data_IF_464552465646
#
_entry.id   IF_464552465646
#
_cell.length_a   1.000
_cell.length_b   1.000
_cell.length_c   1.000
_cell.angle_alpha   90.00
_cell.angle_beta   90.00
_cell.angle_gamma   90.00
#
_symmetry.space_group_name_H-M   'P 1'
#
loop_
_entity.id
_entity.type
_entity.pdbx_description
1 polymer ?
#
# COMPACT_ATOMS: atom_id res chain seq x y z
N UNK A 1 -12.66 -9.87 2.92
CA UNK A 1 -11.64 -8.94 3.77
C UNK A 1 -11.30 -8.52 5.05
N UNK A 2 -10.75 -8.57 5.26
CA UNK A 2 -10.32 -7.22 6.54
C UNK A 2 -10.00 -6.04 6.37
N UNK A 3 -10.82 -5.05 5.99
CA UNK A 3 -10.48 -3.41 5.85
C UNK A 3 -9.22 -3.01 7.03
N UNK A 4 -7.95 -3.35 5.96
CA UNK A 4 -6.81 -2.24 6.58
C UNK A 4 -7.25 -0.43 6.08
N UNK A 5 -6.97 0.41 7.21
CA UNK A 5 -7.37 1.28 6.71
C UNK A 5 -6.11 1.99 5.91
N UNK A 6 -6.91 2.15 4.42
CA UNK A 6 -5.60 2.76 3.46
C UNK A 6 -4.95 3.63 4.54
N UNK A 7 -4.00 4.26 3.31
CA UNK A 7 -2.96 4.62 3.79
C UNK A 7 -3.22 6.22 3.15
N UNK A 8 -2.40 7.59 3.99
CA UNK A 8 -2.66 8.62 3.39
C UNK A 8 -1.35 9.22 2.27
N UNK A 9 -2.07 10.41 1.38
CA UNK A 9 -0.83 10.80 0.62
C UNK A 9 -0.83 11.99 0.87
N UNK A 10 0.70 12.81 1.16
CA UNK A 10 0.79 13.94 1.09
C UNK A 10 0.60 14.81 -0.01
N UNK A 11 -0.31 16.14 -0.32
CA UNK A 11 0.12 16.83 -1.56
C UNK A 11 0.84 18.29 -1.18
N UNK A 12 1.99 18.34 -1.47
CA UNK A 12 2.85 19.60 -1.54
C UNK A 12 2.21 20.39 -2.86
N UNK A 13 1.53 21.76 -2.27
CA UNK A 13 1.75 22.25 -3.58
C UNK A 13 0.46 23.84 -3.37
N UNK A 14 -0.39 24.75 -4.05
CA UNK A 14 -1.15 25.18 -4.07
C UNK A 14 -2.18 25.59 -3.10
N UNK A 15 -2.82 24.45 -2.59
CA UNK A 15 -3.46 24.06 -1.52
C UNK A 15 -5.09 23.36 -2.01
N UNK A 16 -5.72 23.17 -1.54
CA UNK A 16 -7.15 22.60 -1.83
C UNK A 16 -8.50 23.78 -1.41
N UNK A 17 -9.94 23.42 -2.61
CA UNK A 17 -10.97 24.37 -2.76
C UNK A 17 -12.00 23.22 -2.25
N UNK A 18 -12.72 24.03 -1.73
CA UNK A 18 -14.08 23.68 -1.36
C UNK A 18 -15.68 23.19 -2.69
N UNK A 19 -14.57 23.69 -3.82
CA UNK A 19 -15.22 23.15 -5.49
C UNK A 19 -14.87 21.64 -5.52
N UNK A 20 -13.90 21.22 -5.08
CA UNK A 20 -13.51 19.90 -5.49
C UNK A 20 -13.87 18.84 -4.24
N UNK A 21 -13.52 17.54 -5.13
CA UNK A 21 -13.39 16.73 -4.03
C UNK A 21 -11.89 15.99 -3.20
N UNK A 22 -12.30 16.35 -2.42
CA UNK A 22 -10.76 16.21 -1.36
C UNK A 22 -10.24 14.87 -0.74
N UNK A 23 -11.48 13.88 -0.80
CA UNK A 23 -11.56 13.01 -0.26
C UNK A 23 -11.84 12.83 1.21
N UNK A 24 -10.97 11.89 2.12
CA UNK A 24 -11.13 12.34 3.12
C UNK A 24 -9.80 13.27 3.42
N UNK A 25 -10.12 14.67 3.87
CA UNK A 25 -9.09 15.49 4.54
C UNK A 25 -8.62 14.98 5.90
N UNK A 26 -7.44 14.81 6.38
CA UNK A 26 -6.91 13.86 7.07
C UNK A 26 -5.97 14.97 7.97
N UNK A 27 -5.03 15.88 7.40
CA UNK A 27 -4.57 16.93 7.92
C UNK A 27 -4.15 18.09 6.68
N UNK A 28 -3.98 19.48 7.77
CA UNK A 28 -3.72 20.07 6.11
C UNK A 28 -2.67 21.24 7.33
N UNK A 29 -1.79 22.10 6.37
CA UNK A 29 -1.27 23.25 6.87
C UNK A 29 -0.73 24.29 5.79
N UNK A 30 -0.59 25.29 6.25
CA UNK A 30 -0.15 26.28 5.31
C UNK A 30 1.11 26.57 5.66
N UNK A 31 2.67 26.52 4.65
CA UNK A 31 3.35 26.61 5.28
C UNK A 31 3.80 27.81 4.55
N UNK A 32 3.10 28.38 3.52
CA UNK A 32 3.82 30.12 3.18
C UNK A 32 3.32 30.87 3.81
N UNK A 33 1.73 30.75 4.11
CA UNK A 33 1.73 32.04 5.27
C UNK A 33 1.87 31.45 6.84
N UNK A 34 1.97 30.36 7.23
CA UNK A 34 2.29 29.76 8.61
C UNK A 34 1.08 29.89 9.13
N UNK A 35 0.22 29.40 8.74
CA UNK A 35 -1.45 29.25 9.75
C UNK A 35 -1.66 27.31 9.35
N UNK A 36 -2.90 27.17 10.08
CA UNK A 36 -2.92 25.92 9.43
C UNK A 36 -4.05 25.75 8.73
N UNK A 37 -4.64 26.21 7.31
CA UNK A 37 -5.61 26.58 6.82
C UNK A 37 -4.74 26.83 5.53
N UNK A 38 -4.64 25.65 4.77
CA UNK A 38 -4.32 25.29 3.85
C UNK A 38 -5.37 25.17 2.54
N UNK A 39 -6.42 25.57 2.67
CA UNK A 39 -8.10 26.16 1.77
C UNK A 39 -7.71 27.19 1.17
N UNK A 40 -7.42 27.03 -0.30
CA UNK A 40 -7.77 28.65 -1.08
C UNK A 40 -8.85 28.48 -1.55
N UNK A 41 -9.25 30.34 -1.58
CA UNK A 41 -10.72 30.73 -2.00
C UNK A 41 -11.03 30.82 -3.43
N UNK A 42 -10.09 30.43 -4.37
CA UNK A 42 -10.12 30.44 -5.67
C UNK A 42 -10.19 28.85 -6.21
N UNK A 43 -11.68 28.69 -7.02
CA UNK A 43 -12.38 27.48 -7.22
C UNK A 43 -11.04 26.58 -7.46
N UNK A 44 -10.39 26.78 -8.83
CA UNK A 44 -9.62 26.05 -9.60
C UNK A 44 -7.94 26.19 -9.17
N UNK A 45 -7.54 26.12 -8.44
CA UNK A 45 -6.09 25.93 -8.32
C UNK A 45 -5.69 25.46 -8.50
N UNK A 46 -4.28 24.97 -8.64
CA UNK A 46 -3.51 23.81 -9.45
C UNK A 46 -3.37 22.39 -8.56
N UNK A 47 -3.75 22.76 -7.26
CA UNK A 47 -3.37 22.18 -5.87
C UNK A 47 -4.73 21.27 -5.84
N UNK A 48 -5.49 22.00 -6.00
CA UNK A 48 -7.01 21.38 -5.85
C UNK A 48 -7.41 20.71 -7.11
N UNK A 49 -6.96 20.96 -8.11
CA UNK A 49 -6.72 20.13 -9.33
C UNK A 49 -6.00 18.72 -9.09
N UNK A 50 -4.95 18.92 -9.09
CA UNK A 50 -4.21 17.98 -8.01
C UNK A 50 -4.77 16.80 -7.22
N UNK A 51 -5.30 17.39 -6.31
CA UNK A 51 -5.58 16.56 -5.14
C UNK A 51 -6.77 15.94 -5.48
N UNK A 52 -7.58 16.61 -6.70
CA UNK A 52 -8.97 15.85 -7.46
C UNK A 52 -8.40 14.60 -7.96
N UNK A 53 -7.32 14.78 -8.99
CA UNK A 53 -6.92 13.95 -9.88
C UNK A 53 -6.70 12.19 -9.19
N UNK A 54 -5.51 12.59 -7.68
CA UNK A 54 -5.17 11.81 -6.90
C UNK A 54 -7.17 11.21 -6.36
N UNK A 55 -7.97 11.61 -6.09
CA UNK A 55 -8.90 11.36 -5.50
C UNK A 55 -9.63 10.45 -6.44
N UNK A 56 -9.84 11.16 -7.85
CA UNK A 56 -10.76 10.54 -8.38
C UNK A 56 -10.11 9.38 -8.91
N UNK A 57 -8.89 8.89 -8.88
CA UNK A 57 -8.47 7.70 -9.09
C UNK A 57 -8.74 6.54 -7.83
N UNK A 58 -7.72 6.83 -6.31
CA UNK A 58 -8.24 6.45 -5.21
C UNK A 58 -9.23 6.99 -4.50
N UNK A 59 -10.67 6.89 -4.42
CA UNK A 59 -11.60 7.16 -3.80
C UNK A 59 -11.21 7.59 -2.12
N UNK A 60 -10.67 6.13 -1.98
CA UNK A 60 -10.54 5.83 -0.44
C UNK A 60 -9.11 6.59 0.28
N UNK A 61 -8.56 6.98 -0.26
CA UNK A 61 -6.93 7.18 -0.11
C UNK A 61 -7.32 8.41 1.05
N UNK A 62 -6.61 8.97 2.42
CA UNK A 62 -6.88 10.15 3.08
C UNK A 62 -5.41 11.29 2.40
N UNK A 63 -6.08 12.33 2.21
CA UNK A 63 -5.26 13.72 1.81
C UNK A 63 -4.80 14.59 3.08
N UNK A 64 -3.25 14.45 2.74
CA UNK A 64 -2.69 15.87 3.55
C UNK A 64 -2.60 16.86 2.92
N UNK A 65 -2.76 17.78 3.04
CA UNK A 65 -2.94 18.94 1.82
C UNK A 65 -1.77 19.98 2.71
N UNK A 66 -0.73 20.13 2.46
CA UNK A 66 0.42 20.68 2.48
C UNK A 66 0.78 21.94 1.46
N UNK A 67 0.14 23.05 1.73
CA UNK A 67 0.17 24.16 0.89
C UNK A 67 1.59 25.15 1.10
N UNK A 68 2.10 24.98 -0.02
CA UNK A 68 3.58 25.75 -0.45
C UNK A 68 3.81 27.01 -1.41
N UNK A 69 2.78 26.76 -2.54
CA UNK A 69 2.38 27.73 -3.21
C UNK A 69 1.50 28.51 -3.01
N UNK A 70 1.60 29.82 -3.35
CA UNK A 70 0.77 31.03 -3.99
C UNK A 70 -0.81 30.37 -4.57
N UNK A 71 -1.88 31.24 -4.22
CA UNK A 71 -3.06 30.90 -5.17
C UNK A 71 -3.00 30.80 -6.69
N UNK A 72 -2.42 31.51 -7.24
CA UNK A 72 -2.12 31.33 -8.41
C UNK A 72 -1.13 30.70 -9.29
N UNK A 73 -0.35 29.53 -8.03
CA UNK A 73 0.30 28.95 -8.77
C UNK A 73 1.69 29.54 -9.30
N UNK A 74 2.45 30.86 -8.52
CA UNK A 74 3.52 31.49 -8.18
C UNK A 74 4.74 30.70 -8.00
N UNK A 75 6.20 31.23 -8.33
CA UNK A 75 7.07 30.29 -7.31
C UNK A 75 6.91 30.03 -6.01
N UNK A 76 7.55 29.50 -5.22
CA UNK A 76 7.72 29.59 -3.66
C UNK A 76 9.56 29.46 -3.43
N UNK A 77 9.56 29.41 -2.29
CA UNK A 77 10.70 29.27 -2.00
C UNK A 77 11.21 27.57 -1.31
N UNK A 78 12.68 27.40 -1.88
CA UNK A 78 12.92 25.96 -1.55
C UNK A 78 12.66 25.84 -0.16
N UNK A 79 13.32 26.61 0.84
CA UNK A 79 12.89 26.99 2.24
C UNK A 79 11.52 26.72 2.88
N UNK A 80 10.49 26.96 2.07
CA UNK A 80 8.77 26.62 2.21
C UNK A 80 8.90 25.14 2.34
N UNK A 81 9.55 24.85 1.05
CA UNK A 81 8.65 23.49 0.72
C UNK A 81 9.64 22.37 1.66
N UNK A 82 11.14 23.09 2.04
CA UNK A 82 11.62 22.15 2.51
C UNK A 82 10.87 21.75 4.29
N UNK A 83 10.24 22.97 4.77
CA UNK A 83 9.53 22.71 6.49
C UNK A 83 8.99 21.92 6.10
N UNK A 84 8.23 22.04 4.55
CA UNK A 84 6.74 20.86 4.62
C UNK A 84 6.76 19.32 4.51
N UNK A 85 8.11 19.03 3.72
CA UNK A 85 8.70 17.90 3.83
C UNK A 85 9.54 17.64 5.38
N UNK A 86 9.97 18.63 6.13
CA UNK A 86 10.44 18.22 7.39
C UNK A 86 9.27 17.31 8.56
N UNK A 87 8.12 18.26 8.27
CA UNK A 87 6.34 17.92 8.89
C UNK A 87 6.47 16.35 8.48
N UNK A 88 6.41 16.42 6.57
CA UNK A 88 6.34 15.08 6.30
C UNK A 88 6.58 13.92 6.95
N UNK A 89 8.42 13.84 7.21
CA UNK A 89 9.32 13.31 7.87
C UNK A 89 8.63 12.60 9.23
N UNK A 90 8.69 14.04 9.78
CA UNK A 90 8.12 13.57 11.69
C UNK A 90 7.01 13.16 11.55
N UNK A 91 5.96 13.40 10.52
CA UNK A 91 5.05 12.70 10.98
C UNK A 91 3.49 11.38 10.17
N UNK A 92 5.25 10.73 9.12
CA UNK A 92 4.67 9.93 8.47
C UNK A 92 4.26 8.77 8.91
N UNK A 93 4.59 8.13 10.35
CA UNK A 93 4.54 7.10 11.05
C UNK A 93 3.09 7.12 11.41
N UNK A 94 3.34 8.33 11.94
CA UNK A 94 1.65 8.56 12.78
C UNK A 94 0.92 8.61 12.09
N UNK A 95 0.58 9.54 10.89
CA UNK A 95 -0.48 9.38 9.83
C UNK A 95 -0.55 8.42 8.80
N UNK A 96 0.29 7.39 8.93
CA UNK A 96 0.37 5.94 8.01
C UNK A 96 0.50 6.72 6.78
N UNK A 97 1.87 7.69 6.29
CA UNK A 97 1.52 8.31 4.75
C UNK A 97 2.23 7.24 4.19
N UNK A 98 2.04 7.49 3.17
CA UNK A 98 2.65 6.06 2.20
C UNK A 98 3.10 6.70 1.03
N UNK A 99 2.59 7.73 0.28
CA UNK A 99 3.07 8.80 -0.72
C UNK A 99 3.26 10.44 -0.36
N UNK A 100 4.36 10.84 -1.42
CA UNK A 100 3.86 12.42 -1.19
C UNK A 100 4.05 13.07 -2.60
N UNK A 101 3.47 13.37 -3.08
CA UNK A 101 3.15 14.36 -4.44
C UNK A 101 4.29 16.16 -4.38
N UNK A 102 4.63 15.76 -5.60
CA UNK A 102 5.36 16.91 -5.92
C UNK A 102 4.91 16.84 -7.48
N UNK A 103 3.88 17.85 -7.56
CA UNK A 103 3.16 18.78 -8.31
C UNK A 103 4.09 19.60 -9.14
N UNK A 104 5.42 19.99 -8.57
CA UNK A 104 6.04 21.13 -9.00
C UNK A 104 7.12 20.82 -9.39
N UNK A 105 7.69 21.93 -10.49
CA UNK A 105 8.83 22.01 -11.33
C UNK A 105 9.74 23.21 -11.00
N UNK A 106 11.18 23.06 -11.14
CA UNK A 106 12.23 23.96 -11.40
C UNK A 106 13.17 23.80 -12.09
N UNK A 107 13.53 24.64 -12.60
CA UNK A 107 14.88 24.45 -13.27
C UNK A 107 14.43 23.17 -14.51
N UNK A 108 16.31 22.94 -15.26
CA UNK A 108 16.17 21.74 -15.93
C UNK A 108 17.77 20.81 -16.12
N UNK A 109 17.44 19.70 -15.14
CA UNK A 109 18.61 19.34 -15.19
C UNK A 109 19.05 17.86 -16.25
N UNK A 110 20.03 16.85 -16.45
CA UNK A 110 20.34 16.05 -17.17
C UNK A 110 20.87 15.18 -16.36
N UNK A 111 21.17 14.98 -15.14
CA UNK A 111 22.46 14.44 -14.52
C UNK A 111 21.39 14.08 -12.96
N UNK A 112 21.44 13.24 -11.87
CA UNK A 112 20.86 13.36 -10.66
C UNK A 112 21.57 14.50 -9.93
N UNK A 113 20.16 15.32 -9.14
CA UNK A 113 20.65 16.84 -8.50
C UNK A 113 19.90 16.78 -7.12
N UNK A 114 20.76 17.13 -6.20
CA UNK A 114 20.21 17.05 -4.84
C UNK A 114 19.30 18.39 -4.67
N UNK A 115 18.44 18.31 -3.86
CA UNK A 115 17.65 20.32 -3.10
C UNK A 115 18.12 20.24 -1.65
N UNK A 116 17.77 21.14 -1.26
CA UNK A 116 17.33 21.21 0.03
C UNK A 116 17.06 20.61 1.24
N UNK A 117 15.60 19.47 0.11
CA UNK A 117 15.38 18.62 0.72
C UNK A 117 15.29 17.19 0.78
N UNK A 118 16.60 16.64 0.16
CA UNK A 118 17.06 15.42 -0.31
C UNK A 118 17.19 14.40 0.39
N UNK A 119 17.73 15.19 1.69
CA UNK A 119 17.44 14.46 3.11
C UNK A 119 15.80 13.99 3.69
N UNK A 120 15.13 15.23 3.45
CA UNK A 120 14.06 14.38 3.82
C UNK A 120 13.32 13.33 2.84
N UNK A 121 13.96 13.78 1.13
CA UNK A 121 13.07 12.68 0.58
C UNK A 121 13.94 11.00 0.66
N UNK A 122 15.15 11.05 1.13
CA UNK A 122 15.99 10.11 1.44
C UNK A 122 15.55 9.33 2.74
N UNK A 123 14.78 9.78 3.56
CA UNK A 123 14.62 9.46 5.03
C UNK A 123 13.26 9.03 4.97
N UNK A 124 12.53 9.57 4.18
CA UNK A 124 10.92 8.79 3.23
C UNK A 124 11.14 7.92 2.42
N UNK A 125 11.66 7.95 1.82
CA UNK A 125 12.58 6.46 0.99
C UNK A 125 12.84 5.13 2.11
N UNK A 126 13.71 5.42 2.86
CA UNK A 126 14.36 4.89 4.17
C UNK A 126 12.73 3.96 4.93
N UNK A 127 11.31 5.05 4.85
CA UNK A 127 10.49 4.93 6.06
C UNK A 127 9.13 3.54 4.67
N UNK A 128 9.50 3.57 3.41
CA UNK A 128 9.00 3.15 2.15
C UNK A 128 7.81 4.27 1.83
N UNK A 129 7.77 5.53 2.28
CA UNK A 129 7.21 6.66 1.75
C UNK A 129 7.26 6.99 0.48
N UNK A 130 6.86 6.68 -0.66
CA UNK A 130 7.14 7.41 -2.25
C UNK A 130 6.96 8.64 -2.63
N UNK A 131 8.01 9.51 -2.90
CA UNK A 131 8.23 10.82 -2.95
C UNK A 131 7.78 10.71 -5.14
N UNK A 132 7.20 11.52 -5.25
CA UNK A 132 6.22 10.84 -6.50
C UNK A 132 6.59 12.84 -7.07
N UNK A 133 7.37 13.10 -8.21
CA UNK A 133 7.45 14.47 -8.74
C UNK A 133 6.98 14.46 -10.49
N UNK A 134 6.71 15.64 -10.65
CA UNK A 134 6.36 15.96 -12.21
C UNK A 134 7.36 16.34 -13.06
N UNK A 135 8.05 15.67 -14.14
CA UNK A 135 9.33 15.78 -14.82
C UNK A 135 9.63 17.39 -15.17
N UNK A 136 8.50 18.14 -15.65
CA UNK A 136 8.60 19.18 -16.05
C UNK A 136 7.48 19.22 -17.48
N UNK A 137 7.32 20.74 -17.73
CA UNK A 137 6.79 20.83 -18.98
C UNK A 137 7.41 21.85 -20.59
N UNK A 138 8.76 21.35 -20.12
CA UNK A 138 9.49 22.08 -21.02
C UNK A 138 10.23 21.18 -22.06
N UNK A 139 9.92 20.13 -22.49
CA UNK A 139 10.82 18.99 -22.79
C UNK A 139 11.38 19.46 -25.13
N UNK A 140 10.74 20.54 -25.55
CA UNK A 140 10.88 20.88 -26.44
C UNK A 140 11.04 19.50 -27.33
N UNK A 141 10.14 18.59 -27.15
CA UNK A 141 9.94 17.17 -28.41
C UNK A 141 10.43 16.29 -28.18
N UNK A 142 11.23 16.82 -26.87
CA UNK A 142 12.26 16.10 -26.46
C UNK A 142 13.93 16.15 -26.78
N UNK A 143 14.15 17.46 -27.28
CA UNK A 143 15.50 17.79 -27.65
C UNK A 143 16.55 18.00 -26.28
N UNK A 144 15.79 18.27 -25.29
CA UNK A 144 17.15 18.88 -24.30
C UNK A 144 17.01 17.83 -23.43
N UNK A 145 16.38 16.39 -23.47
CA UNK A 145 16.56 14.96 -22.38
C UNK A 145 16.77 15.37 -20.84
N UNK A 146 16.11 16.16 -20.11
CA UNK A 146 15.95 17.09 -18.92
C UNK A 146 15.13 16.83 -18.41
N UNK A 147 14.61 16.62 -16.99
CA UNK A 147 13.66 16.80 -15.87
C UNK A 147 13.89 18.11 -14.95
N UNK A 148 12.83 18.47 -14.41
CA UNK A 148 12.98 19.52 -13.40
C UNK A 148 13.47 18.61 -12.05
N UNK A 149 14.98 19.43 -11.51
CA UNK A 149 15.67 19.47 -10.48
C UNK A 149 14.27 18.76 -9.44
N UNK A 150 14.03 19.11 -9.02
CA UNK A 150 12.70 18.30 -8.05
C UNK A 150 12.18 16.95 -8.20
N UNK A 151 12.77 16.59 -9.52
CA UNK A 151 12.21 15.11 -10.28
C UNK A 151 13.67 14.62 -10.17
N UNK A 152 14.87 15.41 -9.93
CA UNK A 152 16.69 14.77 -10.28
C UNK A 152 16.67 13.73 -9.32
N UNK A 153 16.36 13.96 -7.90
CA UNK A 153 16.53 13.09 -6.99
C UNK A 153 16.48 11.80 -7.20
N UNK A 154 17.97 10.77 -6.57
CA UNK A 154 17.30 9.10 -6.74
C UNK A 154 16.39 8.54 -6.34
N UNK A 155 16.17 9.50 -5.19
CA UNK A 155 15.19 8.80 -3.85
C UNK A 155 13.45 9.33 -4.58
N UNK A 156 13.70 10.10 -5.64
CA UNK A 156 11.99 10.50 -6.52
C UNK A 156 11.88 9.47 -7.40
N UNK A 157 10.45 9.44 -7.45
CA UNK A 157 9.61 8.59 -8.61
C UNK A 157 9.70 9.54 -9.45
N UNK A 158 10.48 9.83 -11.14
CA UNK A 158 10.41 11.08 -11.76
C UNK A 158 9.24 10.51 -12.48
N UNK A 159 8.26 10.96 -12.53
CA UNK A 159 7.02 10.98 -14.04
C UNK A 159 6.90 11.73 -14.81
N UNK A 160 7.06 11.42 -16.20
CA UNK A 160 6.54 12.18 -17.14
C UNK A 160 5.60 12.10 -17.92
N UNK A 161 4.80 13.11 -18.30
CA UNK A 161 3.40 12.86 -19.06
C UNK A 161 3.52 12.36 -20.29
N UNK A 162 2.44 11.36 -20.77
CA UNK A 162 2.30 10.96 -22.01
C UNK A 162 0.64 11.41 -22.20
N UNK A 163 0.43 11.14 -23.84
CA UNK A 163 -0.96 11.71 -23.95
C UNK A 163 -2.21 10.28 -23.95
N UNK A 164 -1.87 9.52 -22.86
CA UNK A 164 -2.78 8.38 -22.25
C UNK A 164 -2.98 7.21 -23.58
N UNK A 165 -2.81 7.17 -24.81
CA UNK A 165 -2.96 6.32 -26.13
C UNK A 165 -1.01 6.12 -26.28
N UNK A 166 0.01 6.33 -25.70
CA UNK A 166 1.60 5.85 -25.43
C UNK A 166 1.83 6.83 -26.43
N UNK A 167 1.74 8.09 -27.02
CA UNK A 167 2.73 8.92 -27.01
C UNK A 167 3.25 10.08 -25.81
N UNK A 168 4.12 11.23 -26.13
CA UNK A 168 4.37 11.91 -25.29
C UNK A 168 3.93 13.37 -26.47
N UNK A 169 3.45 14.03 -25.57
CA UNK A 169 2.83 15.62 -25.66
C UNK A 169 4.38 16.23 -26.32
N UNK A 170 4.36 17.24 -27.02
CA UNK A 170 6.05 17.96 -27.43
C UNK A 170 6.45 18.66 -26.53
N UNK A 171 5.48 19.22 -25.46
CA UNK A 171 5.98 19.56 -23.48
C UNK A 171 6.91 18.69 -22.56
N UNK A 172 6.86 17.32 -22.61
CA UNK A 172 6.87 17.06 -22.11
C UNK A 172 8.30 15.94 -21.73
N UNK A 173 8.79 17.50 -20.30
CA UNK A 173 9.87 16.84 -20.23
C UNK A 173 10.56 15.41 -20.22
N UNK A 174 11.50 14.93 -20.23
CA UNK A 174 11.94 13.12 -19.76
C UNK A 174 13.54 13.33 -20.32
N UNK A 175 13.91 12.60 -19.30
CA UNK A 175 15.63 12.23 -19.37
C UNK A 175 15.84 10.29 -19.47
N UNK A 176 16.51 9.78 -20.99
CA UNK A 176 16.58 8.52 -20.60
C UNK A 176 17.23 8.13 -18.87
N UNK A 177 18.02 8.69 -18.73
CA UNK A 177 18.87 9.00 -16.95
C UNK A 177 17.69 8.82 -15.83
N UNK A 178 16.72 9.52 -15.79
CA UNK A 178 16.27 10.64 -14.74
C UNK A 178 14.97 9.84 -14.72
N UNK A 179 14.44 9.88 -15.68
CA UNK A 179 12.44 9.43 -15.94
C UNK A 179 12.95 8.30 -15.53
N UNK A 180 11.84 8.10 -14.79
CA UNK A 180 11.40 6.36 -13.93
C UNK A 180 10.18 6.02 -14.80
N UNK A 181 9.00 6.78 -15.18
CA UNK A 181 7.84 6.45 -15.72
C UNK A 181 6.66 7.27 -16.28
N UNK A 182 5.98 6.81 -17.15
CA UNK A 182 4.85 7.92 -17.76
C UNK A 182 3.83 7.77 -17.00
N UNK A 183 2.86 8.64 -17.35
CA UNK A 183 1.41 8.56 -17.18
C UNK A 183 0.90 9.48 -17.88
N UNK A 184 -0.84 9.18 -18.03
CA UNK A 184 -1.50 10.19 -18.95
C UNK A 184 -1.42 11.86 -18.13
N UNK A 185 -1.21 12.84 -18.67
CA UNK A 185 -0.42 13.68 -18.60
C UNK A 185 -1.70 14.91 -19.39
N UNK A 186 -2.20 14.61 -19.93
CA UNK A 186 -2.26 15.20 -21.59
C UNK A 186 -4.41 15.31 -21.79
N UNK A 187 -4.70 16.50 -21.72
CA UNK A 187 -6.01 16.20 -21.58
C UNK A 187 -7.29 15.68 -20.55
N UNK A 188 -6.58 15.64 -19.15
CA UNK A 188 -6.64 14.73 -18.34
C UNK A 188 -8.18 15.24 -17.43
N UNK A 189 -9.57 14.61 -17.66
CA UNK A 189 -10.93 14.79 -17.63
C UNK A 189 -11.01 15.32 -15.69
N UNK A 190 -11.28 16.18 -15.11
CA UNK A 190 -10.99 16.40 -13.50
C UNK A 190 -12.85 16.64 -13.33
N UNK A 191 -13.72 16.10 -12.71
CA UNK A 191 -14.71 16.92 -12.68
C UNK A 191 -15.26 16.82 -11.05
N UNK A 192 -15.37 18.40 -10.92
CA UNK A 192 -15.92 19.01 -9.54
C UNK A 192 -17.22 18.00 -9.40
N UNK A 193 -17.33 19.44 -7.94
CA UNK A 193 -18.35 18.93 -6.75
C UNK A 193 -19.66 19.31 -7.84
N UNK A 194 -19.63 19.92 -8.71
CA UNK A 194 -20.83 20.62 -9.37
C UNK A 194 -21.59 19.59 -10.65
N UNK A 195 -20.53 18.57 -10.65
CA UNK A 195 -20.64 17.84 -11.88
C UNK A 195 -19.60 18.20 -12.83
N UNK A 196 -18.67 19.67 -13.23
CA UNK A 196 -18.50 19.84 -14.36
C UNK A 196 -16.95 19.51 -14.56
N UNK A 197 -16.72 19.17 -15.58
CA UNK A 197 -15.68 18.21 -15.81
C UNK A 197 -14.86 19.45 -16.63
N UNK A 198 -13.70 19.96 -16.40
CA UNK A 198 -12.19 20.36 -16.82
C UNK A 198 -11.16 19.58 -17.79
N UNK A 199 -10.52 19.94 -18.18
CA UNK A 199 -9.17 19.39 -19.01
C UNK A 199 -7.87 19.99 -18.45
N UNK A 200 -7.22 18.96 -17.68
CA UNK A 200 -5.92 19.71 -17.46
C UNK A 200 -4.49 18.70 -18.24
N UNK A 201 -3.85 19.50 -18.41
CA UNK A 201 -2.59 18.85 -19.11
C UNK A 201 -1.19 19.59 -18.72
N UNK A 202 -0.30 18.41 -18.15
CA UNK A 202 0.76 18.85 -17.41
C UNK A 202 1.34 17.41 -16.94
N UNK A 203 2.70 17.38 -16.69
CA UNK A 203 3.20 16.31 -15.72
C UNK A 203 3.19 16.57 -14.89
N UNK A 204 2.42 17.64 -13.95
CA UNK A 204 1.84 18.23 -12.94
C UNK A 204 0.23 17.16 -13.22
N UNK A 205 -0.38 16.52 -13.73
CA UNK A 205 -1.12 16.05 -13.68
C UNK A 205 -1.34 14.24 -13.69
N UNK A 206 -0.22 14.40 -14.30
CA UNK A 206 0.68 12.85 -14.95
C UNK A 206 1.23 12.44 -13.48
N UNK A 207 2.07 12.91 -12.50
CA UNK A 207 2.30 12.71 -10.83
C UNK A 207 1.70 12.54 -10.25
N UNK A 208 0.33 12.70 -9.96
CA UNK A 208 -0.69 12.51 -8.98
C UNK A 208 -1.39 11.42 -9.78
N UNK A 209 -1.45 10.68 -10.84
CA UNK A 209 -1.63 9.26 -11.42
C UNK A 209 -0.77 8.41 -10.64
N UNK A 210 0.36 8.54 -10.70
CA UNK A 210 1.51 7.56 -10.45
C UNK A 210 1.28 7.49 -8.65
N UNK A 211 1.06 8.59 -8.12
CA UNK A 211 0.84 8.64 -6.77
C UNK A 211 -0.11 7.83 -6.01
N UNK A 212 -1.73 7.92 -6.67
CA UNK A 212 -2.68 7.39 -6.42
C UNK A 212 -2.20 5.79 -6.75
N UNK A 213 -1.64 5.39 -7.78
CA UNK A 213 -1.15 4.01 -7.90
C UNK A 213 -0.71 3.94 -6.93
N UNK A 214 0.64 4.50 -6.29
CA UNK A 214 1.40 3.89 -5.21
C UNK A 214 0.72 3.58 -4.02
N UNK A 215 -0.62 4.47 -3.51
CA UNK A 215 -1.38 4.59 -2.20
C UNK A 215 -2.02 2.83 -2.70
N UNK A 216 -2.58 2.46 -3.46
CA UNK A 216 -3.53 1.49 -4.27
C UNK A 216 -1.91 -0.01 -3.95
N UNK A 217 -0.42 0.55 -4.61
CA UNK A 217 0.16 -0.82 -4.69
C UNK A 217 0.74 -1.00 -3.57
N UNK A 218 1.04 0.13 -2.19
CA UNK A 218 1.33 -0.05 -1.09
C UNK A 218 0.30 -0.22 0.16
N UNK A 219 -0.75 -0.63 0.03
CA UNK A 219 -1.94 -1.26 0.47
C UNK A 219 -1.67 -2.57 0.31
N UNK A 220 -1.77 -2.87 -1.05
CA UNK A 220 -2.08 -4.76 -1.74
C UNK A 220 -0.52 -4.81 -1.26
N UNK A 221 0.30 -3.97 -1.32
CA UNK A 221 1.91 -4.77 -0.35
C UNK A 221 1.85 -4.83 0.79
N UNK A 222 1.18 -4.14 1.32
CA UNK A 222 0.93 -4.57 2.82
C UNK A 222 0.52 -5.87 2.89
N UNK A 223 -0.59 -6.20 2.62
CA UNK A 223 -2.01 -7.49 2.24
C UNK A 223 -1.15 -8.68 1.95
N UNK A 224 -0.62 -8.23 0.84
CA UNK A 224 -0.21 -9.84 -0.03
C UNK A 224 1.85 -9.82 0.42
N UNK A 225 2.50 -9.21 1.08
CA UNK A 225 3.65 -9.61 1.63
C UNK A 225 4.09 -8.95 3.29
N UNK A 226 3.23 -8.38 3.88
CA UNK A 226 3.31 -7.66 5.15
C UNK A 226 4.51 -6.63 5.34
N UNK A 227 4.91 -5.88 4.14
CA UNK A 227 5.23 -4.87 3.94
C UNK A 227 5.47 -4.27 2.75
N UNK A 228 5.57 -2.55 2.86
CA UNK A 228 5.82 -1.91 1.79
C UNK A 228 6.74 -2.10 0.76
N UNK A 229 6.09 -2.27 -0.43
CA UNK A 229 7.56 -1.52 -1.84
C UNK A 229 8.15 -0.06 -1.47
N UNK A 230 9.26 -0.41 -2.28
CA UNK A 230 10.50 0.06 -1.99
C UNK A 230 10.21 1.06 -3.53
N UNK A 231 10.69 2.20 -3.53
CA UNK A 231 10.79 3.63 -4.68
C UNK A 231 11.25 2.25 -6.31
N UNK A 232 12.25 1.48 -5.90
CA UNK A 232 13.01 1.10 -6.98
C UNK A 232 11.97 -0.47 -7.59
N UNK A 233 11.34 -0.97 -6.10
CA UNK A 233 10.47 -2.28 -6.67
C UNK A 233 9.35 -1.43 -7.07
N UNK A 234 8.74 -0.46 -6.85
CA UNK A 234 7.49 0.64 -7.54
C UNK A 234 7.90 0.54 -9.15
N UNK A 235 8.71 0.92 -8.91
CA UNK A 235 9.52 1.44 -10.27
C UNK A 235 9.78 0.44 -11.46
N UNK A 236 10.52 -0.39 -11.33
CA UNK A 236 10.51 -1.77 -11.98
C UNK A 236 8.99 -2.41 -12.13
N UNK A 237 8.38 -2.64 -11.16
CA UNK A 237 7.18 -3.56 -11.22
C UNK A 237 6.15 -3.09 -12.49
N UNK A 238 6.01 -1.16 -12.35
CA UNK A 238 5.55 -0.27 -13.13
C UNK A 238 5.95 0.10 -14.46
N UNK A 239 7.53 -0.01 -14.70
CA UNK A 239 7.56 -0.37 -15.84
C UNK A 239 7.67 -1.88 -16.61
N UNK A 240 7.65 -2.91 -15.93
CA UNK A 240 7.67 -4.57 -16.16
C UNK A 240 5.75 -4.42 -17.11
N UNK A 241 5.24 -3.66 -16.12
CA UNK A 241 3.22 -3.92 -17.01
C UNK A 241 2.93 -2.59 -17.32
N UNK A 242 3.79 -1.90 -17.42
CA UNK A 242 2.95 -0.28 -17.80
C UNK A 242 3.03 -0.81 -20.00
N UNK A 243 2.54 0.12 -20.16
CA UNK A 243 2.17 0.14 -22.05
C UNK A 243 3.13 1.09 -22.67
N UNK A 244 4.20 0.30 -23.59
CA UNK A 244 5.16 1.03 -23.93
C UNK A 244 4.73 2.96 -24.39
N UNK A 245 5.54 3.51 -24.21
CA UNK A 245 4.86 4.53 -24.95
C UNK A 245 5.78 4.96 -26.21
N UNK A 246 5.26 4.90 -27.29
CA UNK A 246 5.66 4.37 -28.74
C UNK A 246 7.11 3.55 -28.68
N UNK A 247 8.00 3.56 -29.15
CA UNK A 247 9.13 2.88 -28.99
C UNK A 247 10.03 3.57 -28.67
N UNK A 248 10.26 4.35 -27.57
CA UNK A 248 11.04 5.08 -26.81
C UNK A 248 11.58 4.25 -25.34
N UNK A 249 11.29 3.16 -24.95
CA UNK A 249 11.99 2.61 -23.83
C UNK A 249 11.17 3.28 -22.76
N UNK A 250 10.17 4.09 -22.79
CA UNK A 250 9.18 4.38 -21.56
C UNK A 250 8.21 3.77 -21.60
N UNK A 251 7.69 3.57 -20.27
CA UNK A 251 6.54 2.49 -19.86
C UNK A 251 5.22 4.18 -19.20
N UNK A 252 4.41 3.65 -19.90
CA UNK A 252 3.24 5.00 -19.55
C UNK A 252 2.24 3.57 -18.19
N UNK A 253 1.77 3.72 -17.32
CA UNK A 253 1.22 3.47 -15.90
C UNK A 253 -0.40 2.68 -16.10
N UNK A 254 0.28 1.07 -15.82
CA UNK A 254 -1.27 0.65 -15.85
C UNK A 254 -0.87 -0.29 -14.40
N UNK A 255 -1.48 0.73 -13.56
CA UNK A 255 -1.91 0.51 -12.04
C UNK A 255 -2.84 -0.80 -12.14
N UNK A 256 -3.98 -1.18 -13.08
CA UNK A 256 -4.54 -2.32 -12.99
C UNK A 256 -3.79 -3.59 -13.12
N UNK A 257 -2.32 -3.67 -14.52
CA UNK A 257 -1.91 -4.70 -14.50
C UNK A 257 -0.58 -4.41 -13.40
N UNK A 258 0.06 -3.80 -13.05
CA UNK A 258 0.99 -3.66 -11.75
C UNK A 258 0.13 -4.19 -10.61
N UNK A 259 -0.98 -4.28 -9.68
CA UNK A 259 -1.76 -4.54 -9.00
C UNK A 259 -1.85 -6.30 -9.35
N UNK A 260 -2.32 -6.04 -10.47
CA UNK A 260 -1.88 -8.05 -10.77
C UNK A 260 -0.98 -8.55 -10.94
N UNK A 261 0.11 -8.05 -11.05
CA UNK A 261 0.99 -8.45 -11.35
C UNK A 261 1.68 -8.72 -9.88
N UNK A 262 1.60 -7.66 -9.08
CA UNK A 262 1.83 -7.85 -7.65
C UNK A 262 1.24 -8.93 -6.77
N UNK A 263 -0.07 -9.07 -7.04
CA UNK A 263 -1.08 -9.66 -6.70
C UNK A 263 -0.34 -11.04 -7.49
N UNK A 264 0.02 -11.19 -8.51
CA UNK A 264 0.89 -12.81 -9.04
C UNK A 264 1.86 -12.97 -8.40
N UNK A 265 2.51 -12.70 -7.93
CA UNK A 265 4.26 -12.37 -7.80
C UNK A 265 4.25 -12.82 -6.15
N UNK A 266 3.30 -11.77 -5.84
CA UNK A 266 2.92 -12.33 -4.22
C UNK A 266 1.53 -13.08 -3.98
N UNK A 267 0.65 -13.53 -4.49
CA UNK A 267 -0.06 -14.33 -4.70
C UNK A 267 0.74 -15.76 -4.00
N UNK A 268 -0.13 -15.74 -2.89
CA UNK A 268 0.59 -16.88 -2.16
C UNK A 268 -0.44 -18.09 -3.38
N UNK A 269 0.56 -19.14 -3.87
CA UNK A 269 0.14 -20.05 -4.00
C UNK A 269 -0.61 -20.70 -2.79
N UNK A 270 -1.64 -21.58 -3.08
CA UNK A 270 -2.34 -21.53 -1.63
C UNK A 270 -1.25 -22.21 -0.64
N UNK A 271 -1.02 -21.49 0.38
CA UNK A 271 0.44 -21.01 1.09
C UNK A 271 1.30 -22.95 1.08
N UNK A 272 2.04 -22.79 -0.02
CA UNK A 272 3.05 -24.00 0.76
C UNK A 272 3.83 -23.64 1.74
N UNK A 273 3.15 -23.68 2.77
CA UNK A 273 3.35 -23.69 4.44
C UNK A 273 2.48 -24.08 4.70
N UNK A 274 2.67 -25.34 5.86
CA UNK A 274 2.06 -26.19 5.86
C UNK A 274 0.99 -25.64 7.12
N UNK A 275 -0.35 -25.62 7.00
CA UNK A 275 -1.04 -24.94 8.11
C UNK A 275 -0.98 -25.37 9.31
N UNK A 276 -1.81 -25.03 10.55
CA UNK A 276 -1.48 -24.27 11.49
C UNK A 276 -1.58 -26.16 12.43
N UNK A 277 -1.00 -26.85 12.32
CA UNK A 277 -0.76 -28.63 12.96
C UNK A 277 -1.58 -28.21 14.14
N UNK A 278 -2.72 -28.55 14.58
CA UNK A 278 -3.41 -29.05 15.94
C UNK A 278 -3.49 -30.26 16.28
N UNK A 279 -2.98 -30.62 17.30
CA UNK A 279 -2.65 -32.12 17.82
C UNK A 279 -4.01 -32.42 18.50
N UNK A 280 -4.78 -33.65 18.96
CA UNK A 280 -5.69 -33.38 19.95
C UNK A 280 -4.90 -35.20 20.51
N UNK A 281 -4.67 -35.13 21.72
CA UNK A 281 -3.97 -36.27 22.60
C UNK A 281 -6.00 -36.71 22.90
N UNK A 282 -5.86 -38.02 22.95
CA UNK A 282 -7.72 -38.68 23.07
C UNK A 282 -7.81 -39.61 23.66
N UNK A 283 -8.45 -40.31 24.16
CA UNK A 283 -9.36 -41.39 24.62
C UNK A 283 -10.40 -41.56 24.72
N UNK A 284 -11.28 -42.48 24.67
CA UNK A 284 -12.54 -42.47 24.70
C UNK A 284 -13.51 -43.60 25.17
N UNK A 285 -14.51 -43.43 25.59
CA UNK A 285 -15.07 -45.48 26.42
C UNK A 285 -16.13 -45.66 25.16
N UNK A 286 -16.44 -46.45 24.97
CA UNK A 286 -17.25 -46.98 23.72
C UNK A 286 -18.79 -46.85 24.62
N UNK A 287 -19.78 -46.80 23.70
CA UNK A 287 -21.26 -47.80 24.45
C UNK A 287 -22.09 -47.88 23.53
N UNK A 288 -22.79 -48.99 23.56
CA UNK A 288 -23.47 -50.08 23.08
C UNK A 288 -22.19 -50.62 21.40
N UNK A 289 -20.66 -50.60 21.33
CA UNK A 289 -19.95 -50.75 20.41
C UNK A 289 -19.73 -49.53 19.46
N UNK A 290 -20.17 -48.53 20.19
CA UNK A 290 -19.52 -46.77 19.35
C UNK A 290 -18.32 -46.47 19.79
N UNK A 291 -17.83 -45.88 19.70
CA UNK A 291 -16.64 -45.11 20.04
C UNK A 291 -16.93 -43.47 20.30
N UNK A 292 -16.32 -42.71 20.98
CA UNK A 292 -16.49 -41.39 21.23
C UNK A 292 -16.19 -40.68 19.90
N UNK A 293 -16.72 -39.73 19.32
CA UNK A 293 -16.38 -39.35 18.13
C UNK A 293 -16.08 -37.32 18.96
N UNK A 294 -15.33 -37.09 18.08
CA UNK A 294 -15.34 -35.28 18.24
C UNK A 294 -15.03 -34.73 16.82
N UNK A 295 -15.59 -32.87 16.84
CA UNK A 295 -15.23 -32.57 15.17
C UNK A 295 -13.80 -31.16 16.53
N UNK A 296 -13.06 -31.17 15.33
CA UNK A 296 -12.12 -30.11 15.58
C UNK A 296 -12.62 -28.81 14.88
N UNK A 297 -12.93 -27.75 15.85
CA UNK A 297 -13.27 -26.55 14.88
C UNK A 297 -12.05 -25.58 15.31
N UNK A 298 -11.94 -24.59 14.53
CA UNK A 298 -11.44 -22.81 14.70
C UNK A 298 -12.15 -22.25 14.51
N UNK A 299 -12.89 -21.27 15.28
CA UNK A 299 -13.33 -20.21 15.03
C UNK A 299 -14.99 -20.50 14.76
N UNK A 300 -15.23 -21.44 15.03
CA UNK A 300 -16.50 -22.04 14.75
C UNK A 300 -16.55 -23.16 13.69
N UNK A 301 -15.54 -23.28 12.99
CA UNK A 301 -15.47 -24.24 11.41
C UNK A 301 -14.80 -25.24 11.54
N UNK A 302 -15.41 -26.20 11.43
CA UNK A 302 -14.94 -27.24 11.21
C UNK A 302 -14.07 -27.71 9.83
N UNK A 303 -12.61 -28.21 10.79
CA UNK A 303 -11.17 -28.70 10.10
C UNK A 303 -11.48 -29.98 10.02
N UNK A 304 -11.57 -30.53 10.81
CA UNK A 304 -11.89 -32.21 10.81
C UNK A 304 -12.62 -32.96 11.67
N UNK A 305 -12.92 -34.23 11.72
CA UNK A 305 -13.50 -34.84 12.73
C UNK A 305 -12.37 -36.69 13.11
N UNK A 306 -12.47 -36.90 14.11
CA UNK A 306 -12.14 -38.62 14.64
C UNK A 306 -12.98 -39.00 15.46
N UNK A 307 -13.08 -40.23 15.23
CA UNK A 307 -13.52 -41.33 16.37
C UNK A 307 -12.41 -41.89 17.47
N UNK A 308 -12.75 -42.03 18.43
CA UNK A 308 -11.57 -42.12 19.70
C UNK A 308 -12.03 -43.29 20.41
N UNK A 309 -11.52 -44.66 20.54
CA UNK A 309 -11.15 -45.75 21.43
C UNK A 309 -10.69 -45.71 23.02
N UNK A 310 -10.46 -46.74 23.10
CA UNK A 310 -10.02 -47.12 24.92
C UNK A 310 -8.60 -46.17 24.79
N UNK A 311 -7.55 -46.77 24.20
CA UNK A 311 -6.51 -46.14 24.22
C UNK A 311 -6.23 -44.50 23.48
N UNK A 312 -5.54 -44.05 23.92
CA UNK A 312 -4.75 -42.34 24.13
C UNK A 312 -3.78 -42.79 22.34
N UNK A 313 -4.36 -41.83 21.46
CA UNK A 313 -3.97 -41.11 20.49
C UNK A 313 -3.53 -39.52 20.53
N UNK A 314 -3.06 -39.68 19.10
CA UNK A 314 -2.85 -38.33 18.76
C UNK A 314 -3.52 -38.25 16.97
N UNK A 315 -4.43 -37.13 17.44
CA UNK A 315 -5.34 -37.01 16.13
C UNK A 315 -4.57 -35.63 15.59
N UNK A 316 -3.33 -35.46 14.29
CA UNK A 316 -3.30 -34.53 13.81
C UNK A 316 -4.47 -34.13 13.06
N UNK A 317 -4.40 -32.46 12.99
CA UNK A 317 -5.10 -32.08 11.67
C UNK A 317 -4.23 -30.63 11.32
N UNK A 318 -4.58 -30.51 10.32
CA UNK A 318 -3.92 -28.90 9.75
C UNK A 318 -5.02 -27.96 9.27
N UNK A 319 -5.11 -26.73 9.82
CA UNK A 319 -5.72 -25.95 9.78
C UNK A 319 -4.68 -24.53 9.07
N UNK A 320 -6.19 -23.94 7.85
CA UNK A 320 -5.26 -22.71 7.38
C UNK A 320 -6.49 -22.20 8.21
N UNK A 321 -5.46 -21.10 8.81
CA UNK A 321 -6.06 -19.75 10.16
C UNK A 321 -5.14 -18.89 9.15
N UNK A 322 -5.59 -17.26 9.65
CA UNK A 322 -4.65 -16.42 9.43
C UNK A 322 -3.80 -16.38 10.35
N UNK A 323 -2.59 -15.73 9.76
CA UNK A 323 -0.98 -16.36 10.77
C UNK A 323 -1.31 -14.67 11.76
N UNK A 324 -0.58 -14.85 12.54
CA UNK A 324 -0.78 -13.52 13.39
C UNK A 324 -1.69 -13.09 14.38
N UNK A 325 -2.78 -13.81 14.23
CA UNK A 325 -4.25 -13.15 14.90
C UNK A 325 -4.30 -14.22 16.18
N UNK A 326 -5.12 -14.40 17.39
CA UNK A 326 -5.83 -14.74 17.82
C UNK A 326 -6.98 -15.72 17.30
N UNK A 327 -6.92 -17.08 17.62
CA UNK A 327 -8.36 -17.81 17.14
C UNK A 327 -8.70 -18.88 18.73
N UNK A 328 -10.13 -19.19 18.45
CA UNK A 328 -10.47 -20.63 19.61
C UNK A 328 -10.53 -21.49 18.83
N UNK A 329 -9.66 -22.35 19.57
CA UNK A 329 -9.67 -23.66 18.73
C UNK A 329 -10.25 -24.67 19.77
N UNK A 330 -10.88 -25.52 19.17
CA UNK A 330 -11.96 -26.19 19.48
C UNK A 330 -12.51 -27.31 19.09
N UNK A 331 -12.46 -28.77 20.32
CA UNK A 331 -12.83 -30.13 20.25
C UNK A 331 -14.25 -30.20 21.42
N UNK A 332 -14.83 -30.49 19.87
CA UNK A 332 -16.36 -30.48 19.82
C UNK A 332 -16.57 -32.17 20.58
N UNK A 333 -17.17 -32.72 21.16
CA UNK A 333 -18.22 -33.79 21.57
C UNK A 333 -19.37 -34.19 21.58
N UNK A 334 -19.43 -34.86 20.22
CA UNK A 334 -21.23 -34.42 19.60
C UNK A 334 -21.98 -35.68 19.75
N UNK A 335 -21.29 -37.05 20.29
CA UNK A 335 -22.15 -38.28 20.04
C UNK A 335 -22.54 -38.93 21.51
N UNK A 336 -22.08 -37.80 22.36
CA UNK A 336 -22.63 -38.36 24.04
C UNK A 336 -23.88 -39.19 23.70
N UNK A 337 -24.49 -40.47 24.71
CA UNK A 337 -25.11 -41.19 25.22
C UNK A 337 -24.88 -42.28 25.92
N UNK A 338 -25.31 -43.09 26.63
CA UNK A 338 -25.63 -43.97 27.33
C UNK A 338 -26.63 -44.97 26.96
N UNK A 339 -26.05 -46.69 26.64
CA UNK A 339 -26.71 -47.47 26.12
C UNK A 339 -26.33 -48.68 26.84
N UNK A 340 -27.38 -49.16 27.44
CA UNK A 340 -27.17 -50.79 28.54
C UNK A 340 -25.86 -50.32 29.43
N UNK A 341 -26.34 -49.44 29.95
CA UNK A 341 -25.64 -48.77 31.90
C UNK A 341 -23.78 -48.09 31.18
N UNK A 342 -23.76 -48.91 29.73
CA UNK A 342 -22.15 -47.90 29.24
C UNK A 342 -22.47 -45.95 28.46
N UNK A 343 -21.47 -46.13 29.18
CA UNK A 343 -21.50 -44.35 29.29
C UNK A 343 -20.45 -44.27 28.26
N UNK A 344 -20.74 -43.29 26.98
CA UNK A 344 -19.58 -42.68 26.39
C UNK A 344 -18.54 -41.98 26.39
N UNK A 345 -17.98 -41.45 26.28
CA UNK A 345 -16.79 -40.58 26.87
C UNK A 345 -15.82 -40.14 26.12
N UNK A 346 -15.67 -38.89 25.85
CA UNK A 346 -14.50 -38.50 25.31
C UNK A 346 -13.71 -38.07 26.79
N UNK A 347 -11.89 -38.03 26.84
CA UNK A 347 -11.09 -37.84 27.37
C UNK A 347 -9.95 -37.12 26.68
N UNK A 348 -9.69 -35.93 26.70
CA UNK A 348 -8.76 -34.71 26.08
C UNK A 348 -7.99 -35.05 27.58
N UNK A 349 -6.30 -34.95 26.85
CA UNK A 349 -4.95 -35.37 27.80
C UNK A 349 -4.78 -34.09 27.37
N UNK A 350 -4.47 -33.81 25.89
CA UNK A 350 -3.63 -32.42 25.93
C UNK A 350 -3.60 -31.87 23.63
N UNK A 351 -3.84 -30.76 24.02
CA UNK A 351 -4.17 -30.33 22.85
C UNK A 351 -3.03 -29.47 22.58
N UNK A 352 -2.43 -29.50 21.33
CA UNK A 352 -1.04 -28.61 21.12
C UNK A 352 -0.95 -28.53 19.54
N UNK A 353 -1.06 -26.75 19.77
CA UNK A 353 -1.83 -26.15 18.58
C UNK A 353 -0.25 -25.36 18.21
N UNK A 354 0.62 -25.17 16.74
CA UNK A 354 1.63 -25.16 16.57
C UNK A 354 2.91 -25.00 16.98
N UNK A 355 2.64 -26.27 17.82
CA UNK A 355 3.75 -26.87 18.78
C UNK A 355 3.64 -26.01 19.96
N UNK A 356 2.81 -25.54 20.10
CA UNK A 356 2.69 -25.09 21.79
C UNK A 356 1.50 -26.09 22.38
N UNK A 357 1.74 -26.62 23.76
CA UNK A 357 1.28 -27.59 24.37
C UNK A 357 0.20 -26.87 25.17
N UNK A 358 -1.39 -27.15 25.40
CA UNK A 358 -1.76 -26.84 26.21
C UNK A 358 -2.28 -27.88 27.06
N UNK A 359 -2.63 -27.69 28.07
CA UNK A 359 -3.34 -28.65 29.40
C UNK A 359 -5.16 -28.46 29.24
N UNK A 360 -5.71 -29.59 29.06
CA UNK A 360 -7.42 -28.71 29.06
C UNK A 360 -8.22 -28.12 30.17
N UNK A 361 -7.00 -28.30 31.27
CA UNK A 361 -7.35 -27.76 32.81
C UNK A 361 -6.75 -26.21 32.35
N UNK A 362 -5.94 -25.81 31.81
CA UNK A 362 -5.65 -24.59 31.60
C UNK A 362 -6.59 -23.28 31.77
N UNK A 363 -6.03 -21.94 32.57
CA UNK A 363 -7.03 -20.95 32.40
C UNK A 363 -7.11 -20.37 31.01
N UNK A 364 -6.98 -20.57 29.97
CA UNK A 364 -7.63 -19.78 28.99
C UNK A 364 -8.29 -20.89 27.94
N UNK A 365 -8.52 -22.30 28.81
CA UNK A 365 -9.40 -23.15 28.42
C UNK A 365 -10.56 -23.29 29.20
N UNK A 366 -11.91 -23.17 28.45
CA UNK A 366 -13.67 -23.12 28.87
C UNK A 366 -14.29 -24.72 28.47
N UNK A 367 -15.36 -24.95 28.59
CA UNK A 367 -15.98 -26.43 28.17
C UNK A 367 -17.30 -25.79 28.36
N UNK A 368 -17.64 -25.53 27.11
CA UNK A 368 -19.87 -25.26 26.52
C UNK A 368 -20.03 -26.45 26.97
N UNK A 369 -20.89 -27.00 27.95
CA UNK A 369 -21.28 -28.25 28.02
C UNK A 369 -23.10 -28.03 26.80
N UNK A 370 -22.88 -28.78 26.22
CA UNK A 370 -24.38 -28.79 25.44
C UNK A 370 -24.08 -28.03 23.70
N UNK A 371 -24.78 -27.53 23.62
CA UNK A 371 -24.74 -26.63 22.04
C UNK A 371 -23.35 -25.64 22.67
N UNK A 372 -22.23 -25.59 21.33
CA UNK A 372 -21.40 -24.70 21.85
C UNK A 372 -21.88 -22.23 21.08
N UNK A 373 -22.63 -22.49 22.64
CA UNK A 373 -24.10 -20.89 22.48
C UNK A 373 -23.49 -20.39 23.85
N UNK A 374 -21.91 -20.72 24.48
CA UNK A 374 -22.18 -19.89 25.54
C UNK A 374 -22.30 -19.51 26.98
N UNK A 375 -23.52 -20.45 27.33
CA UNK A 375 -24.48 -19.86 28.15
C UNK A 375 -24.52 -21.39 29.29
N UNK A 376 -23.72 -22.79 29.18
CA UNK A 376 -23.25 -23.87 29.94
C UNK A 376 -22.00 -23.91 29.85
N UNK A 377 -21.29 -22.55 30.40
CA UNK A 377 -20.03 -22.66 30.28
C UNK A 377 -18.97 -22.94 31.81
N UNK A 378 -18.42 -24.13 32.01
CA UNK A 378 -17.29 -24.22 33.10
C UNK A 378 -16.19 -24.37 32.44
N UNK A 379 -15.23 -23.95 33.42
CA UNK A 379 -13.46 -24.51 33.30
C UNK A 379 -13.10 -25.28 32.57
N UNK A 380 -12.12 -25.47 32.07
CA UNK A 380 -11.50 -26.37 31.12
C UNK A 380 -11.55 -27.89 31.85
N UNK A 381 -11.46 -28.78 31.55
CA UNK A 381 -11.31 -29.94 31.97
C UNK A 381 -11.07 -31.45 30.85
N UNK A 382 -10.45 -32.30 31.67
CA UNK A 382 -10.14 -33.37 30.64
C UNK A 382 -11.34 -34.49 30.35
N UNK A 383 -12.22 -34.79 30.79
CA UNK A 383 -12.93 -35.30 30.99
C UNK A 383 -14.54 -34.99 30.26
N UNK A 384 -14.82 -35.01 29.34
CA UNK A 384 -15.80 -34.73 28.68
C UNK A 384 -17.46 -35.64 28.68
N UNK A 385 -17.84 -35.49 29.91
CA UNK A 385 -19.08 -36.53 30.27
C UNK A 385 -20.21 -36.24 29.60
N UNK A 386 -20.01 -35.05 28.77
CA UNK A 386 -21.52 -34.50 27.82
C UNK A 386 -20.99 -34.54 26.80
N UNK A 387 -22.16 -34.36 25.62
CA UNK A 387 -21.80 -33.77 24.44
C UNK A 387 -21.45 -32.27 25.09
N UNK A 388 -20.76 -31.57 24.33
CA UNK A 388 -19.76 -30.40 24.34
C UNK A 388 -18.76 -29.70 24.23
N UNK A 389 -18.55 -28.61 24.24
CA UNK A 389 -17.15 -28.25 23.56
C UNK A 389 -16.52 -27.86 24.20
N UNK A 390 -15.00 -28.38 24.17
CA UNK A 390 -13.76 -27.57 25.16
C UNK A 390 -13.02 -26.95 24.09
N UNK A 391 -12.81 -25.50 24.24
CA UNK A 391 -12.81 -24.16 23.52
C UNK A 391 -11.20 -23.47 24.22
N UNK A 392 -10.31 -23.65 23.96
CA UNK A 392 -8.86 -22.87 23.74
C UNK A 392 -9.20 -21.49 23.63
N UNK A 393 -8.69 -20.32 24.34
CA UNK A 393 -8.79 -19.01 23.73
C UNK A 393 -7.32 -18.71 23.56
N UNK A 394 -6.88 -19.18 22.20
CA UNK A 394 -5.60 -18.86 22.11
C UNK A 394 -4.98 -18.16 21.11
N UNK A 395 -3.89 -16.85 21.37
CA UNK A 395 -3.77 -15.89 21.17
C UNK A 395 -3.02 -15.56 20.49
N UNK A 396 -2.32 -14.63 19.47
CA UNK A 396 -1.81 -14.80 18.30
C UNK A 396 -0.38 -15.44 18.44
N UNK A 397 0.13 -15.58 19.80
CA UNK A 397 1.86 -16.61 19.86
C UNK A 397 1.69 -17.80 20.09
N UNK A 398 0.40 -18.60 19.08
CA UNK A 398 -0.05 -19.53 18.64
C UNK A 398 -0.07 -19.79 17.57
N UNK A 399 0.32 -18.91 16.60
CA UNK A 399 -0.15 -18.67 14.73
C UNK A 399 0.76 -17.82 14.35
N UNK A 400 1.97 -18.10 14.30
CA UNK A 400 3.22 -17.47 14.09
C UNK A 400 3.49 -17.38 12.80
N UNK A 401 3.15 -16.42 11.90
CA UNK A 401 3.18 -15.90 10.41
C UNK A 401 4.73 -16.65 10.02
N UNK A 402 4.58 -17.31 9.24
CA UNK A 402 5.43 -17.99 8.46
C UNK A 402 6.50 -16.83 8.18
N UNK A 403 7.71 -16.90 8.75
CA UNK A 403 9.09 -15.51 8.44
C UNK A 403 8.95 -15.68 7.10
N UNK A 404 8.77 -14.65 6.17
CA UNK A 404 8.44 -14.59 4.86
C UNK A 404 9.92 -14.66 4.15
N UNK A 405 10.30 -15.64 3.68
CA UNK A 405 11.65 -16.41 3.43
C UNK A 405 12.05 -15.39 2.50
N UNK A 406 13.23 -14.53 2.35
CA UNK A 406 14.26 -14.13 1.91
C UNK A 406 14.31 -14.34 0.41
N UNK A 407 13.73 -15.14 -0.06
CA UNK A 407 13.77 -15.77 -1.20
C UNK A 407 13.25 -14.37 -2.30
N UNK A 408 12.34 -14.05 -2.66
CA UNK A 408 11.66 -13.12 -3.15
C UNK A 408 12.75 -11.65 -2.81
N UNK A 409 12.97 -11.51 -1.84
CA UNK A 409 13.72 -9.91 -2.13
C UNK A 409 14.97 -10.33 -2.47
N UNK A 410 15.62 -11.16 -2.66
CA UNK A 410 16.70 -11.86 -3.11
C UNK A 410 16.63 -11.70 -4.56
N UNK A 411 15.66 -12.49 -5.23
CA UNK A 411 15.65 -12.54 -6.45
C UNK A 411 15.23 -10.80 -7.16
N UNK A 412 14.76 -10.01 -6.58
CA UNK A 412 14.35 -8.32 -6.76
C UNK A 412 15.49 -7.36 -6.22
N UNK A 413 16.63 -8.14 -5.88
CA UNK A 413 18.06 -7.50 -5.54
C UNK A 413 18.63 -7.68 -6.57
N UNK A 414 18.60 -8.90 -7.31
CA UNK A 414 19.41 -9.64 -8.17
C UNK A 414 19.15 -8.67 -9.78
N UNK A 415 17.58 -9.14 -9.69
CA UNK A 415 16.99 -8.20 -11.09
C UNK A 415 17.10 -6.36 -10.86
N UNK A 416 17.18 -5.68 -9.83
CA UNK A 416 17.42 -4.36 -9.83
C UNK A 416 19.09 -4.38 -10.10
N UNK A 417 19.97 -5.49 -9.41
CA UNK A 417 21.57 -5.08 -9.65
C UNK A 417 21.78 -5.76 -11.10
N UNK A 418 20.67 -5.99 -12.10
CA UNK A 418 21.42 -6.56 -13.43
C UNK A 418 20.32 -5.65 -14.09
N UNK A 419 19.63 -4.63 -13.61
CA UNK A 419 19.65 -3.47 -14.26
C UNK A 419 19.80 -1.93 -14.36
N UNK A 420 20.76 -2.09 -13.08
CA UNK A 420 21.78 -1.14 -12.81
C UNK A 420 22.92 -0.60 -14.04
N UNK A 421 23.58 -1.74 -14.86
CA UNK A 421 25.03 -1.40 -15.89
C UNK A 421 24.53 0.11 -16.40
N UNK A 422 23.61 0.39 -16.87
CA UNK A 422 23.36 1.47 -17.64
C UNK A 422 23.68 3.06 -16.44
N UNK A 423 23.29 2.79 -15.22
CA UNK A 423 23.50 4.21 -14.64
C UNK A 423 25.24 4.42 -14.20
N UNK A 424 25.99 3.08 -14.05
CA UNK A 424 27.18 3.27 -13.44
C UNK A 424 28.36 3.67 -14.56
N UNK A 425 28.18 4.14 -16.12
CA UNK A 425 28.83 4.43 -17.07
C UNK A 425 28.73 5.98 -16.92
N UNK A 426 27.84 6.41 -16.54
CA UNK A 426 27.78 8.24 -16.79
C UNK A 426 28.05 9.09 -15.60
N UNK A 427 27.89 8.46 -14.22
CA UNK A 427 28.47 8.67 -12.99
C UNK A 427 30.12 9.26 -12.98
N UNK A 428 30.97 8.69 -13.74
CA UNK A 428 32.39 8.90 -13.89
C UNK A 428 32.50 9.56 -15.14
N UNK A 429 31.74 10.32 -15.26
CA UNK A 429 32.58 11.52 -16.52
C UNK A 429 32.40 13.31 -16.04
N UNK A 430 31.63 13.64 -14.48
CA UNK A 430 32.25 14.88 -14.42
C UNK A 430 31.63 14.95 -12.61
N UNK A 431 33.02 14.75 -12.14
CA UNK A 431 33.61 15.22 -11.06
C UNK A 431 34.54 17.01 -11.49
N UNK A 432 33.68 17.79 -11.66
CA UNK A 432 34.55 19.34 -11.14
C UNK A 432 33.44 20.07 -10.64
N UNK A 433 34.09 20.88 -9.42
CA UNK A 433 33.84 21.15 -8.55
C UNK A 433 32.68 22.89 -8.70
N UNK A 434 31.97 23.14 -8.54
CA UNK A 434 31.32 24.64 -8.69
C UNK A 434 30.91 24.90 -7.57
N UNK A 435 31.33 25.94 -6.40
CA UNK A 435 31.28 26.63 -5.35
C UNK A 435 30.02 27.65 -5.33
N UNK A 436 29.31 27.66 -4.73
CA UNK A 436 28.02 29.11 -4.33
C UNK A 436 28.12 30.38 -5.32
N UNK A 437 27.33 30.15 -6.20
CA UNK A 437 27.17 31.70 -6.85
C UNK A 437 25.44 32.03 -6.83
N UNK A 438 25.43 33.14 -6.45
CA UNK A 438 23.73 33.84 -6.31
C UNK A 438 22.76 33.01 -7.46
N UNK A 439 21.54 32.76 -7.17
CA UNK A 439 20.77 32.46 -7.54
C UNK A 439 19.89 33.45 -8.75
N UNK A 440 20.30 33.38 -10.53
CA UNK A 440 19.91 34.27 -11.22
C UNK A 440 18.37 34.37 -10.92
N UNK A 441 17.36 35.67 -10.35
CA UNK A 441 16.10 35.19 -10.59
C UNK A 441 15.13 35.48 -11.82
N UNK A 442 16.23 35.59 -12.71
CA UNK A 442 15.88 35.61 -13.97
C UNK A 442 15.06 34.48 -14.57
N UNK A 443 15.40 32.98 -13.95
CA UNK A 443 14.93 31.38 -14.62
C UNK A 443 13.90 31.43 -14.08
N UNK A 444 12.72 31.79 -13.22
CA UNK A 444 11.80 31.23 -12.87
C UNK A 444 10.98 31.37 -13.46
N UNK A 445 10.42 30.49 -14.77
CA UNK A 445 9.27 30.57 -15.58
C UNK A 445 8.34 30.45 -14.83
N UNK A 446 6.95 31.27 -15.18
CA UNK A 446 5.91 31.36 -15.01
C UNK A 446 5.18 29.76 -15.19
N UNK A 447 4.31 29.35 -13.97
CA UNK A 447 3.20 28.09 -14.92
C UNK A 447 2.55 28.74 -15.45
N UNK A 448 2.84 29.04 -17.00
CA UNK A 448 1.25 29.00 -18.04
C UNK A 448 1.09 27.77 -17.96
N UNK A 449 -0.43 27.75 -18.10
CA UNK A 449 -1.65 27.03 -18.00
C UNK A 449 -1.70 27.29 -19.40
N UNK A 450 -1.38 26.88 -20.27
CA UNK A 450 -1.70 26.37 -21.65
C UNK A 450 -3.18 26.95 -22.05
N UNK A 451 -3.69 28.08 -22.29
CA UNK A 451 -4.93 28.83 -22.24
C UNK A 451 -5.96 27.46 -22.07
N UNK A 452 -6.80 28.22 -21.21
CA UNK A 452 -8.16 28.01 -20.76
C UNK A 452 -9.73 28.13 -22.62
N UNK A 453 -9.44 26.86 -22.94
CA UNK A 453 -10.64 27.61 -24.38
C UNK A 453 -11.90 27.78 -23.99
N UNK A 454 -11.70 28.28 -23.87
CA UNK A 454 -13.24 29.11 -23.17
C UNK A 454 -14.55 29.78 -23.86
N UNK A 455 -14.40 28.96 -25.44
CA UNK A 455 -15.02 29.82 -26.55
C UNK A 455 -16.29 28.83 -26.68
N UNK A 456 -17.69 29.42 -26.23
CA UNK A 456 -18.83 28.82 -27.25
C UNK A 456 -19.20 29.12 -28.27
N UNK A 457 -19.00 27.94 -29.03
CA UNK A 457 -19.26 28.15 -30.49
C UNK A 457 -20.37 28.03 -30.97
N UNK A 458 -20.83 29.30 -31.28
CA UNK A 458 -21.84 29.92 -31.86
C UNK A 458 -21.65 30.27 -33.07
N UNK A 459 -21.80 29.65 -34.45
CA UNK A 459 -22.58 30.14 -35.22
C UNK A 459 -23.34 28.97 -36.00
N UNK A 460 -24.56 29.28 -36.48
CA UNK A 460 -26.14 28.30 -37.14
C UNK A 460 -25.21 27.82 -38.82
N UNK A 461 -25.00 27.19 -39.39
CA UNK A 461 -25.78 27.08 -40.91
C UNK A 461 -25.35 24.97 -41.43
#
# INVERSE_FOLDING_TARGET
MATGTKGNVVVIDSGWSSSWDTGTLVYQQDFLNGDNDAKTTLANTHGALVTSEIVQKDPGVGIIALKVLPDDGSATSDATIEKAMQWVVANADAYNVVAVNLSLAGGAVAAPTTTSFSDEVAALAAKRVLTVAAAGNAGQDGATQDVSFYAADPNVVCVSASTGDGQFPTWAQRSPALTDICADGTQVPLTNLAGQTYLASGSSFAAPAVTAAVAQVQEAAMQLRGSRLSADEFVALARETGKPVGGTGYADLDTAALLAKLAATYKAAPAAGGGTTVVVNAQGTAAGGVDAHFNLLIDGKKVGENTVGASAKDFAFTADVAPDAAHKVQVQYDNDTVINGQDRNLIVNKITIGGHAVAPTASNVTYDKGALDGRDVAAGQSGLWWSGTLVVNADKSYFPAASAAGGADAVWAHAVAQGQPQLAAAAAASTDDLHHTAVDTAALLPFEPHAFDTTPDWHAA
#
